data_IF_730440527214
#
_entry.id   IF_730440527214
#
_cell.length_a   1.000
_cell.length_b   1.000
_cell.length_c   1.000
_cell.angle_alpha   90.00
_cell.angle_beta   90.00
_cell.angle_gamma   90.00
#
_symmetry.space_group_name_H-M   'P 1'
#
loop_
_entity.id
_entity.type
_entity.pdbx_description
1 polymer ?
#
# COMPACT_ATOMS: atom_id res chain seq x y z
N UNK A 1 15.96 -33.06 -30.45
CA UNK A 1 14.65 -33.43 -30.85
C UNK A 1 13.76 -32.94 -29.68
N UNK A 2 12.42 -31.94 -29.77
CA UNK A 2 11.37 -31.58 -28.96
C UNK A 2 11.19 -32.32 -28.54
N UNK A 3 10.55 -32.81 -27.24
CA UNK A 3 8.73 -32.99 -26.86
C UNK A 3 9.20 -33.53 -25.06
N UNK A 4 8.05 -33.19 -24.43
CA UNK A 4 7.34 -32.14 -24.22
C UNK A 4 7.43 -31.55 -22.79
N UNK A 5 6.92 -30.84 -22.14
CA UNK A 5 5.41 -30.18 -22.13
C UNK A 5 4.77 -30.86 -21.10
N UNK A 6 5.07 -30.70 -20.23
CA UNK A 6 4.79 -31.74 -18.70
C UNK A 6 3.42 -30.35 -18.34
N UNK A 7 2.59 -30.16 -19.09
CA UNK A 7 0.82 -29.24 -18.47
C UNK A 7 1.24 -30.50 -17.38
N UNK A 8 0.76 -30.00 -16.12
CA UNK A 8 0.34 -30.57 -15.04
C UNK A 8 -0.63 -29.34 -14.43
N UNK A 9 -2.28 -29.21 -15.24
CA UNK A 9 -3.35 -29.05 -14.60
C UNK A 9 -3.73 -30.00 -13.97
N UNK A 10 -3.61 -30.62 -13.34
CA UNK A 10 -5.03 -31.23 -12.15
C UNK A 10 -5.21 -29.91 -11.07
N UNK A 11 -7.05 -30.23 -10.94
CA UNK A 11 -7.57 -29.71 -10.22
C UNK A 11 -7.29 -29.68 -8.79
N UNK A 12 -6.42 -30.55 -8.45
CA UNK A 12 -5.75 -30.85 -6.94
C UNK A 12 -5.09 -30.07 -6.73
N UNK A 13 -4.04 -29.88 -7.89
CA UNK A 13 -2.57 -29.30 -7.78
C UNK A 13 -3.05 -27.00 -7.60
N UNK A 14 -4.39 -27.15 -8.30
CA UNK A 14 -4.49 -25.43 -8.58
C UNK A 14 -5.61 -25.44 -6.67
N UNK A 15 -5.80 -26.18 -6.60
CA UNK A 15 -6.49 -25.98 -5.37
C UNK A 15 -5.71 -26.06 -4.04
N UNK A 16 -4.43 -26.91 -4.30
CA UNK A 16 -3.00 -26.98 -3.10
C UNK A 16 -2.53 -26.05 -3.53
N UNK A 17 -2.34 -25.21 -4.47
CA UNK A 17 -1.79 -23.78 -5.07
C UNK A 17 -2.41 -22.55 -4.24
N UNK A 18 -3.86 -22.80 -4.38
CA UNK A 18 -4.79 -21.18 -3.99
C UNK A 18 -4.82 -21.75 -2.45
N UNK A 19 -5.09 -22.59 -1.53
CA UNK A 19 -4.90 -22.82 -0.01
C UNK A 19 -2.98 -22.42 0.04
N UNK A 20 -2.48 -23.07 -0.23
CA UNK A 20 -0.84 -22.80 0.35
C UNK A 20 -0.71 -21.40 0.06
N UNK A 21 -1.24 -20.37 -0.29
CA UNK A 21 -0.99 -18.49 -0.25
C UNK A 21 -1.52 -18.19 1.04
N UNK A 22 -2.55 -18.77 1.53
CA UNK A 22 -3.02 -18.42 2.43
C UNK A 22 -2.91 -18.37 4.07
N UNK A 23 -2.10 -19.54 4.07
CA UNK A 23 -1.25 -19.75 5.66
C UNK A 23 -0.36 -18.60 6.45
N UNK A 24 0.46 -18.23 5.47
CA UNK A 24 1.21 -17.24 6.59
C UNK A 24 1.02 -15.53 6.59
N UNK A 25 0.77 -15.22 7.37
CA UNK A 25 0.83 -14.17 8.21
C UNK A 25 1.80 -13.01 7.59
N UNK A 26 1.34 -11.94 7.83
CA UNK A 26 1.95 -10.79 6.84
C UNK A 26 2.96 -9.84 7.48
N UNK A 27 4.14 -9.97 8.90
CA UNK A 27 4.64 -9.66 9.35
C UNK A 27 5.68 -9.74 8.44
N UNK A 28 6.78 -8.55 7.44
CA UNK A 28 8.03 -8.58 7.17
C UNK A 28 8.89 -9.49 7.46
N UNK A 29 9.46 -10.76 7.22
CA UNK A 29 10.60 -11.16 7.65
C UNK A 29 12.07 -10.95 6.67
N UNK A 30 13.11 -11.39 7.43
CA UNK A 30 14.23 -11.13 6.96
C UNK A 30 14.55 -11.82 6.14
N UNK A 31 16.06 -11.62 5.76
CA UNK A 31 16.77 -12.59 4.78
C UNK A 31 16.83 -13.81 5.30
N UNK A 32 17.33 -14.02 6.80
CA UNK A 32 17.33 -15.10 7.13
C UNK A 32 16.22 -16.02 6.76
N UNK A 33 15.19 -15.52 7.20
CA UNK A 33 13.70 -16.64 7.23
C UNK A 33 13.39 -16.88 5.61
N UNK A 34 13.65 -15.63 4.94
CA UNK A 34 13.81 -16.22 3.28
C UNK A 34 14.68 -16.97 2.50
N UNK A 35 16.01 -17.09 3.30
CA UNK A 35 16.60 -18.24 3.14
C UNK A 35 16.35 -19.65 3.59
N UNK A 36 15.88 -19.49 4.75
CA UNK A 36 14.93 -20.77 5.08
C UNK A 36 13.65 -20.92 4.80
N UNK A 37 12.71 -20.33 4.31
CA UNK A 37 12.01 -20.42 3.17
C UNK A 37 12.11 -20.88 2.18
N UNK A 38 13.31 -20.11 1.11
CA UNK A 38 13.78 -21.00 0.27
C UNK A 38 14.28 -22.58 0.15
N UNK A 39 14.90 -22.42 1.37
CA UNK A 39 15.49 -24.19 1.90
C UNK A 39 14.43 -25.18 1.90
N UNK A 40 13.31 -24.79 2.57
CA UNK A 40 11.87 -25.75 2.58
C UNK A 40 11.58 -25.67 1.23
N UNK A 41 11.35 -24.91 0.37
CA UNK A 41 10.47 -25.27 -0.65
C UNK A 41 11.05 -25.75 -2.35
N UNK A 42 12.53 -25.68 -1.97
CA UNK A 42 13.51 -26.57 -2.50
C UNK A 42 13.90 -25.48 -3.64
N UNK A 43 13.58 -24.27 -3.29
CA UNK A 43 14.08 -22.99 -4.20
C UNK A 43 15.53 -23.02 -4.14
N UNK A 44 16.12 -22.13 -4.69
CA UNK A 44 17.48 -21.53 -4.63
C UNK A 44 18.63 -21.20 -3.54
N UNK A 45 19.44 -21.20 -3.14
CA UNK A 45 20.62 -20.95 -2.28
C UNK A 45 21.13 -19.89 -2.47
N UNK A 46 20.71 -19.34 -3.91
CA UNK A 46 22.23 -18.18 -4.43
C UNK A 46 22.05 -16.96 -3.49
N UNK A 47 22.76 -16.27 -3.08
CA UNK A 47 22.72 -15.14 -2.54
C UNK A 47 22.16 -13.74 -2.97
N UNK A 48 22.79 -14.27 -4.39
CA UNK A 48 22.09 -12.79 -5.29
C UNK A 48 20.41 -13.10 -5.56
N UNK A 49 20.09 -14.28 -5.68
CA UNK A 49 18.47 -14.50 -6.10
C UNK A 49 18.17 -14.30 -4.80
N UNK A 50 17.97 -14.49 -3.36
CA UNK A 50 18.07 -14.84 -2.07
C UNK A 50 17.72 -12.82 -1.59
N UNK A 51 18.69 -11.82 -2.34
CA UNK A 51 18.58 -10.89 -2.37
C UNK A 51 17.61 -10.19 -3.32
N UNK A 52 17.46 -10.81 -4.18
CA UNK A 52 15.63 -10.49 -5.52
C UNK A 52 14.66 -10.64 -4.70
N UNK A 53 14.55 -11.80 -4.03
CA UNK A 53 13.60 -12.36 -3.83
C UNK A 53 12.98 -11.38 -2.28
N UNK A 54 13.93 -11.14 -1.51
CA UNK A 54 13.97 -9.90 -0.43
C UNK A 54 13.65 -8.86 -0.98
N UNK A 55 14.56 -8.05 -2.44
CA UNK A 55 13.88 -6.91 -2.64
C UNK A 55 12.17 -6.75 -3.08
N UNK A 56 12.00 -7.61 -3.76
CA UNK A 56 10.90 -7.92 -4.76
C UNK A 56 9.59 -8.00 -3.39
N UNK A 57 9.53 -8.66 -2.95
CA UNK A 57 8.77 -9.04 -1.58
C UNK A 57 8.55 -8.42 -0.47
N UNK A 58 10.01 -7.62 -0.33
CA UNK A 58 10.09 -6.63 1.02
C UNK A 58 10.31 -7.61 2.60
N UNK A 59 10.41 -8.89 2.50
CA UNK A 59 10.51 -9.91 3.36
C UNK A 59 8.77 -10.51 3.50
N UNK A 60 7.73 -10.53 3.14
CA UNK A 60 6.37 -10.90 2.92
C UNK A 60 6.41 -11.98 2.88
N UNK A 61 6.00 -13.06 3.18
CA UNK A 61 6.33 -14.29 3.49
C UNK A 61 5.21 -14.99 2.44
N UNK A 62 3.90 -14.61 1.54
CA UNK A 62 3.38 -14.84 0.87
C UNK A 62 4.09 -14.41 -0.02
N UNK A 63 4.37 -13.15 -0.77
CA UNK A 63 5.48 -12.69 -1.76
C UNK A 63 6.59 -13.31 -1.86
N UNK A 64 6.98 -13.83 -0.73
CA UNK A 64 8.91 -14.41 -0.78
C UNK A 64 8.76 -15.87 -1.58
N UNK A 65 7.44 -16.47 -0.65
CA UNK A 65 6.73 -17.93 -1.09
C UNK A 65 6.96 -17.94 -3.20
N UNK A 66 5.89 -16.97 -3.28
CA UNK A 66 5.25 -16.95 -4.45
C UNK A 66 6.29 -16.42 -5.63
N UNK A 67 7.53 -15.88 -4.84
CA UNK A 67 9.03 -15.78 -5.96
C UNK A 67 10.01 -16.77 -5.96
N UNK A 68 9.80 -17.88 -4.86
CA UNK A 68 10.84 -18.87 -4.48
C UNK A 68 10.01 -19.80 -5.96
N UNK A 69 8.62 -19.89 -5.60
CA UNK A 69 8.25 -21.16 -6.68
C UNK A 69 8.48 -20.84 -8.00
N UNK A 70 8.29 -19.69 -8.38
CA UNK A 70 8.41 -18.99 -9.88
C UNK A 70 9.77 -18.75 -9.99
N UNK A 71 10.86 -19.14 -9.50
CA UNK A 71 12.20 -18.36 -9.81
C UNK A 71 12.17 -16.89 -9.94
N UNK A 72 12.16 -15.89 -9.20
CA UNK A 72 11.57 -14.70 -9.48
C UNK A 72 11.00 -13.98 -10.95
N UNK A 73 10.29 -14.94 -11.95
CA UNK A 73 9.72 -14.84 -12.76
C UNK A 73 7.84 -14.06 -12.03
N UNK A 74 8.14 -12.66 -12.75
CA UNK A 74 6.66 -12.22 -12.43
C UNK A 74 6.39 -11.82 -13.89
N UNK A 75 4.84 -12.76 -14.21
CA UNK A 75 3.80 -12.71 -14.96
C UNK A 75 2.80 -12.20 -14.47
N UNK A 76 2.66 -10.29 -14.39
CA UNK A 76 1.77 -9.12 -14.53
C UNK A 76 0.01 -9.81 -14.78
N UNK A 77 -0.04 -10.54 -15.59
CA UNK A 77 -0.99 -10.76 -16.68
C UNK A 77 -1.58 -12.36 -15.57
N UNK A 78 -0.93 -12.99 -15.14
CA UNK A 78 -1.29 -14.62 -14.65
C UNK A 78 -2.14 -13.97 -13.63
N UNK A 79 -3.49 -14.57 -13.64
CA UNK A 79 -3.94 -14.91 -12.25
C UNK A 79 -3.67 -15.41 -10.97
N UNK A 80 -2.86 -16.07 -10.76
CA UNK A 80 -2.43 -16.41 -9.17
C UNK A 80 -2.12 -15.00 -8.73
N UNK A 81 -0.71 -14.05 -9.18
CA UNK A 81 -0.43 -13.47 -9.33
C UNK A 81 -0.94 -12.19 -9.01
N UNK A 82 -2.08 -11.45 -9.90
CA UNK A 82 -3.16 -10.95 -9.52
C UNK A 82 -4.10 -11.13 -8.41
N UNK A 83 -4.47 -12.19 -7.82
CA UNK A 83 -5.59 -12.96 -7.08
C UNK A 83 -4.17 -12.58 -5.53
N UNK A 84 -3.38 -13.20 -5.76
CA UNK A 84 -2.06 -12.46 -4.82
C UNK A 84 -1.61 -11.17 -4.07
N UNK A 85 -1.82 -10.22 -5.28
CA UNK A 85 -1.44 -8.85 -5.11
C UNK A 85 -3.21 -8.37 -4.12
N UNK A 86 -3.73 -8.72 -5.24
CA UNK A 86 -5.27 -8.08 -4.49
C UNK A 86 -5.75 -8.83 -3.03
N UNK A 87 -5.25 -10.33 -2.90
CA UNK A 87 -5.52 -10.67 -1.44
C UNK A 87 -4.18 -9.63 -0.31
N UNK A 88 -3.29 -9.20 -0.28
CA UNK A 88 -2.28 -8.91 -0.04
C UNK A 88 -2.79 -7.09 0.69
N UNK A 89 -3.43 -6.86 -0.91
CA UNK A 89 -4.15 -5.50 -0.57
C UNK A 89 -5.22 -5.19 -0.03
N UNK A 90 -5.94 -6.02 -0.11
CA UNK A 90 -7.43 -6.37 0.70
C UNK A 90 -7.06 -6.21 2.44
N UNK A 91 -5.98 -7.09 2.65
CA UNK A 91 -5.85 -7.36 3.64
C UNK A 91 -5.06 -5.75 4.39
N UNK A 92 -3.95 -5.39 3.94
CA UNK A 92 -3.46 -3.82 4.17
C UNK A 92 -4.46 -2.86 4.39
N UNK A 93 -5.21 -3.40 3.60
CA UNK A 93 -6.88 -1.90 3.42
C UNK A 93 -7.17 -1.68 4.99
N UNK A 94 -7.43 -2.56 5.74
CA UNK A 94 -7.53 -2.86 7.09
C UNK A 94 -6.59 -1.82 8.21
N UNK A 95 -5.73 -1.78 7.62
CA UNK A 95 -4.42 -0.96 9.06
C UNK A 95 -3.83 0.21 8.28
N UNK A 96 -3.90 1.10 9.64
CA UNK A 96 -3.53 2.61 9.70
C UNK A 96 -2.14 2.24 9.27
N UNK A 97 -1.52 3.42 8.74
CA UNK A 97 0.01 3.94 8.54
C UNK A 97 0.99 3.40 9.51
N UNK A 98 0.80 3.43 11.02
CA UNK A 98 1.77 2.96 12.35
C UNK A 98 1.65 1.75 12.02
N UNK A 99 0.48 1.19 12.12
CA UNK A 99 0.08 -0.49 12.32
C UNK A 99 0.99 -1.39 11.04
N UNK A 100 1.07 -0.59 9.83
CA UNK A 100 1.56 -1.23 8.77
C UNK A 100 3.72 -1.37 8.56
N UNK A 101 3.49 -0.05 9.57
CA UNK A 101 5.38 0.34 9.85
C UNK A 101 5.22 -0.90 11.01
N UNK A 102 4.36 -1.15 12.44
CA UNK A 102 4.85 -2.16 13.17
C UNK A 102 5.08 -3.16 12.51
N UNK A 103 3.95 -4.05 11.64
CA UNK A 103 4.22 -5.14 10.56
C UNK A 103 5.41 -5.15 9.72
N UNK A 104 6.16 -3.88 9.57
CA UNK A 104 7.30 -3.82 9.00
C UNK A 104 7.22 -3.70 7.45
N UNK A 105 5.85 -3.46 7.04
CA UNK A 105 5.54 -3.67 5.52
C UNK A 105 6.01 -2.40 4.81
N UNK A 106 5.70 -1.10 5.78
CA UNK A 106 6.39 0.05 5.23
C UNK A 106 7.94 0.67 6.18
N UNK A 107 8.42 1.06 5.47
CA UNK A 107 9.69 2.01 6.06
C UNK A 107 9.35 3.11 6.98
N UNK A 108 10.43 3.88 7.74
CA UNK A 108 10.22 5.16 8.42
C UNK A 108 9.34 6.76 7.58
N UNK A 109 9.77 6.51 6.47
CA UNK A 109 8.92 7.19 5.36
C UNK A 109 7.64 7.11 4.95
N UNK A 110 7.33 5.79 5.38
CA UNK A 110 5.58 5.48 4.70
C UNK A 110 5.70 4.58 3.47
N UNK A 111 6.91 4.70 2.64
CA UNK A 111 6.90 3.65 1.50
C UNK A 111 7.28 2.27 1.78
N UNK A 112 6.34 1.30 0.89
CA UNK A 112 6.22 -0.18 1.02
C UNK A 112 7.64 -0.63 0.97
N UNK A 113 8.29 -1.55 1.71
CA UNK A 113 9.72 -2.10 1.34
C UNK A 113 9.28 -3.57 0.84
N UNK A 114 8.41 -3.42 0.09
CA UNK A 114 8.67 -4.61 -1.32
C UNK A 114 8.17 -3.89 -2.56
N UNK A 115 8.98 -4.05 -3.77
CA UNK A 115 8.81 -3.41 -4.42
C UNK A 115 7.91 -3.74 -5.33
N UNK A 116 7.39 -4.77 -5.48
CA UNK A 116 6.17 -5.14 -6.06
C UNK A 116 4.70 -4.60 -5.46
N UNK A 117 4.95 -4.60 -4.29
CA UNK A 117 3.87 -3.80 -3.64
C UNK A 117 3.61 -2.36 -3.77
N UNK A 118 4.79 -1.97 -3.61
CA UNK A 118 5.21 -0.17 -4.07
C UNK A 118 4.85 -0.04 -5.29
N UNK A 119 4.81 -0.96 -6.63
CA UNK A 119 4.95 -0.74 -7.56
C UNK A 119 3.24 -1.30 -8.21
N UNK A 120 2.35 -2.14 -7.15
CA UNK A 120 1.21 -2.47 -7.56
C UNK A 120 0.26 -1.57 -6.21
N UNK A 121 0.31 -0.97 -5.40
CA UNK A 121 -0.37 -0.31 -4.13
C UNK A 121 -0.04 1.32 -3.90
N UNK A 122 0.70 1.63 -4.58
CA UNK A 122 1.24 3.23 -4.34
C UNK A 122 0.30 3.39 -5.13
N UNK A 123 -0.78 4.24 -4.40
CA UNK A 123 -1.85 5.16 -4.70
C UNK A 123 -0.86 6.45 -5.10
N UNK A 124 -0.67 6.77 -6.75
CA UNK A 124 0.06 8.10 -6.76
C UNK A 124 -1.24 9.09 -7.00
N UNK A 125 -1.50 10.24 -6.19
CA UNK A 125 -2.23 11.43 -6.62
C UNK A 125 -1.30 12.26 -7.20
N UNK A 126 -2.17 12.16 -8.57
CA UNK A 126 -1.35 13.45 -9.24
C UNK A 126 -2.15 15.12 -8.88
N UNK A 127 -1.52 15.41 -7.87
CA UNK A 127 -2.23 16.63 -7.15
C UNK A 127 -0.85 17.78 -6.87
N UNK A 128 -0.98 18.81 -7.73
CA UNK A 128 -0.54 19.55 -7.26
C UNK A 128 -0.69 21.36 -7.02
N UNK A 129 -0.33 21.39 -5.92
CA UNK A 129 -0.82 22.81 -5.28
C UNK A 129 0.10 24.17 -5.42
N UNK A 130 -0.25 25.11 -5.93
CA UNK A 130 0.77 25.76 -6.43
C UNK A 130 0.76 27.25 -5.74
N UNK A 131 1.33 27.93 -6.30
CA UNK A 131 1.51 29.45 -5.08
C UNK A 131 0.59 30.01 -4.56
N UNK A 132 0.04 30.53 -5.31
CA UNK A 132 -1.64 30.79 -5.54
C UNK A 132 -3.05 30.53 -5.10
N UNK A 133 -2.21 29.24 -4.47
CA UNK A 133 -3.66 28.11 -3.67
C UNK A 133 -4.40 27.33 -4.77
N UNK A 134 -4.25 27.46 -6.14
CA UNK A 134 -5.07 27.03 -7.37
C UNK A 134 -4.16 25.48 -7.33
N UNK A 135 -5.34 24.50 -7.67
CA UNK A 135 -4.29 23.11 -7.89
C UNK A 135 -4.95 22.52 -8.68
N UNK A 136 -4.08 21.43 -9.08
CA UNK A 136 -4.69 20.96 -10.59
C UNK A 136 -4.31 19.07 -9.81
N UNK A 137 -5.40 18.60 -10.33
CA UNK A 137 -5.74 17.27 -10.23
C UNK A 137 -5.51 16.58 -11.87
N UNK A 138 -4.11 15.50 -11.94
CA UNK A 138 -4.41 14.60 -13.03
C UNK A 138 -3.98 15.64 -14.46
N UNK A 139 -3.21 16.93 -13.62
CA UNK A 139 -3.05 18.10 -14.93
C UNK A 139 -3.91 19.00 -15.63
N UNK A 140 -4.95 18.73 -14.45
CA UNK A 140 -6.28 19.46 -14.85
C UNK A 140 -6.47 20.59 -13.44
N UNK A 141 -6.20 21.93 -14.19
CA UNK A 141 -6.51 23.06 -12.96
C UNK A 141 -8.06 22.73 -12.15
N UNK A 142 -8.37 22.87 -11.17
CA UNK A 142 -9.38 22.78 -10.60
C UNK A 142 -10.08 23.80 -10.77
N UNK A 143 -11.38 23.99 -10.46
CA UNK A 143 -12.59 25.48 -11.14
C UNK A 143 -12.62 26.20 -9.61
N UNK A 144 -11.90 25.06 -7.85
CA UNK A 144 -12.28 25.86 -7.17
C UNK A 144 -10.65 26.43 -6.37
N UNK A 145 -10.45 27.16 -5.50
CA UNK A 145 -9.04 27.45 -4.80
C UNK A 145 -9.18 26.80 -3.58
N UNK A 146 -8.24 26.27 -3.36
CA UNK A 146 -7.68 26.08 -1.38
C UNK A 146 -7.82 27.04 -0.77
N UNK A 147 -8.00 26.95 0.18
CA UNK A 147 -7.26 27.77 1.38
C UNK A 147 -6.09 27.42 1.70
N UNK A 148 -5.53 28.32 2.40
CA UNK A 148 -4.04 28.11 2.87
C UNK A 148 -4.04 26.78 3.97
N UNK A 149 -5.13 26.62 4.98
CA UNK A 149 -5.14 25.46 5.80
C UNK A 149 -5.36 24.40 4.86
N UNK A 150 -6.54 24.41 4.12
CA UNK A 150 -6.93 23.12 3.06
C UNK A 150 -5.46 22.58 2.45
N UNK A 151 -4.61 23.43 1.86
CA UNK A 151 -3.35 23.48 1.48
C UNK A 151 -2.25 22.98 1.94
N UNK A 152 -2.39 23.20 3.44
CA UNK A 152 -1.35 22.33 4.54
C UNK A 152 -2.25 20.88 4.80
N UNK A 153 -3.53 20.58 4.47
CA UNK A 153 -3.88 19.33 4.82
C UNK A 153 -3.57 18.41 3.61
N UNK A 154 -4.08 18.59 2.71
CA UNK A 154 -3.61 18.07 1.20
C UNK A 154 -1.94 18.05 1.09
N UNK A 155 -1.09 18.91 1.48
CA UNK A 155 0.18 18.03 1.53
C UNK A 155 0.40 17.44 2.38
N UNK A 156 -0.36 17.23 3.75
CA UNK A 156 0.24 16.53 4.79
C UNK A 156 -0.34 14.90 4.35
N UNK A 157 -1.51 15.15 3.96
CA UNK A 157 -2.13 13.58 3.03
C UNK A 157 -1.60 12.96 2.21
N UNK A 158 -0.92 13.63 1.47
CA UNK A 158 0.04 13.46 0.12
C UNK A 158 1.82 12.81 0.91
N UNK A 159 2.31 13.73 2.20
CA UNK A 159 3.02 12.95 2.71
C UNK A 159 2.92 12.21 3.43
N UNK A 160 1.59 11.79 3.59
CA UNK A 160 1.70 10.43 4.74
C UNK A 160 0.75 9.15 3.75
N UNK A 161 1.52 9.86 2.47
CA UNK A 161 0.45 8.61 1.74
C UNK A 161 -0.70 8.36 1.22
N UNK A 162 -1.03 9.20 1.12
CA UNK A 162 -2.74 9.48 1.13
C UNK A 162 -3.90 9.50 2.34
N UNK A 163 -3.39 9.67 3.56
CA UNK A 163 -3.64 9.49 5.01
C UNK A 163 -3.72 10.54 5.98
N UNK A 164 -4.58 10.94 6.48
CA UNK A 164 -4.12 11.70 7.43
C UNK A 164 -5.50 11.53 9.22
N UNK A 165 -4.76 11.22 9.79
CA UNK A 165 -5.47 10.95 11.25
C UNK A 165 -6.24 12.37 12.12
N UNK A 166 -7.31 12.49 12.11
CA UNK A 166 -8.14 13.33 12.85
C UNK A 166 -7.41 14.23 13.88
N UNK A 167 -6.68 13.83 14.24
CA UNK A 167 -5.81 14.37 15.64
C UNK A 167 -4.40 15.78 14.13
N UNK A 168 -4.14 14.88 13.64
CA UNK A 168 -3.41 15.83 13.28
C UNK A 168 -4.15 16.87 11.73
N UNK A 169 -4.95 16.32 11.66
CA UNK A 169 -6.35 17.74 10.67
C UNK A 169 -6.37 18.67 11.98
N UNK A 170 -6.53 18.55 13.51
CA UNK A 170 -6.82 19.19 14.37
C UNK A 170 -5.53 19.84 14.96
N UNK A 171 -4.85 19.45 14.81
CA UNK A 171 -3.02 20.02 15.09
C UNK A 171 -3.13 21.18 14.09
N UNK A 172 -2.70 20.95 12.41
CA UNK A 172 -2.77 21.67 11.12
C UNK A 172 -3.82 22.81 11.80
N UNK A 173 -5.30 22.99 12.29
CA UNK A 173 -6.57 23.50 12.29
C UNK A 173 -6.67 24.62 13.31
N UNK A 174 -5.93 24.25 14.42
CA UNK A 174 -6.31 24.80 15.89
C UNK A 174 -4.65 24.90 16.62
N UNK A 175 -3.93 24.02 16.23
CA UNK A 175 -2.36 24.29 16.68
C UNK A 175 -2.48 22.33 17.78
N UNK A 176 -0.84 21.99 17.97
CA UNK A 176 -0.60 20.91 18.41
C UNK A 176 -1.53 20.71 19.98
N UNK A 177 -1.85 19.63 20.26
CA UNK A 177 -2.38 19.27 21.21
C UNK A 177 -3.73 19.38 21.23
N UNK A 178 -4.10 20.22 20.80
CA UNK A 178 -6.07 20.75 20.76
C UNK A 178 -6.93 19.98 20.19
N UNK A 179 -6.53 18.84 19.78
CA UNK A 179 -8.15 17.29 19.57
C UNK A 179 -8.39 17.90 20.49
N UNK A 180 -8.48 17.40 21.88
CA UNK A 180 -9.80 16.88 23.38
C UNK A 180 -10.42 18.38 23.18
N UNK A 181 -10.08 19.59 22.85
CA UNK A 181 -10.56 20.67 23.02
C UNK A 181 -11.75 20.90 21.77
N UNK A 182 -11.75 19.53 20.73
CA UNK A 182 -12.79 20.41 19.35
C UNK A 182 -13.39 18.98 19.13
N UNK A 183 -15.06 19.24 18.65
CA UNK A 183 -15.28 18.38 18.09
C UNK A 183 -14.95 17.28 16.84
N UNK A 184 -15.20 16.85 16.83
CA UNK A 184 -15.16 15.37 15.68
C UNK A 184 -15.74 15.93 14.42
N UNK A 185 -17.21 16.55 15.35
CA UNK A 185 -18.05 16.86 13.97
C UNK A 185 -17.62 18.41 13.31
N UNK A 186 -16.63 19.30 13.83
CA UNK A 186 -16.18 20.56 13.47
C UNK A 186 -14.70 20.15 11.91
N UNK A 187 -14.11 18.70 12.66
CA UNK A 187 -13.17 17.98 11.65
C UNK A 187 -13.54 17.42 10.12
N UNK A 188 -14.64 16.39 10.35
CA UNK A 188 -15.53 15.78 9.51
C UNK A 188 -16.05 17.25 8.74
N UNK A 189 -16.73 18.31 8.84
CA UNK A 189 -17.36 19.24 8.41
C UNK A 189 -15.97 20.06 7.64
N UNK A 190 -15.06 20.44 8.10
CA UNK A 190 -13.80 20.69 7.44
C UNK A 190 -12.93 19.94 6.02
N UNK A 191 -13.04 18.48 6.54
CA UNK A 191 -12.72 17.26 5.43
C UNK A 191 -14.19 17.12 4.02
N UNK A 192 -15.38 17.43 4.88
CA UNK A 192 -16.28 17.04 3.84
C UNK A 192 -16.49 18.66 2.49
N UNK A 193 -16.01 19.70 3.36
CA UNK A 193 -15.95 21.03 2.34
C UNK A 193 -14.79 20.90 1.53
N UNK A 194 -13.71 20.40 2.14
CA UNK A 194 -12.48 20.41 1.14
C UNK A 194 -12.72 19.32 0.02
N UNK A 195 -13.26 17.99 0.19
CA UNK A 195 -13.68 16.85 -0.61
C UNK A 195 -14.45 17.75 -1.43
N UNK A 196 -15.18 18.55 -1.63
CA UNK A 196 -16.23 19.07 -2.45
C UNK A 196 -15.32 19.77 -3.55
N UNK A 197 -14.22 20.16 -3.24
CA UNK A 197 -13.22 20.79 -3.90
C UNK A 197 -12.60 19.88 -5.13
N UNK A 198 -12.40 18.85 -5.17
CA UNK A 198 -11.86 17.89 -5.58
C UNK A 198 -13.13 17.08 -6.98
N UNK A 199 -12.60 17.09 -8.03
CA UNK A 199 -13.24 16.67 -9.24
C UNK A 199 -12.70 15.15 -9.85
N UNK A 200 -11.69 14.78 -9.58
CA UNK A 200 -10.83 13.62 -9.78
C UNK A 200 -10.68 12.61 -8.73
N UNK A 201 -10.17 12.95 -7.56
CA UNK A 201 -9.88 12.76 -6.67
C UNK A 201 -11.27 12.91 -5.65
N UNK A 202 -11.64 12.06 -4.08
CA UNK A 202 -12.15 12.44 -2.85
C UNK A 202 -12.19 11.71 -1.88
N UNK A 203 -11.93 12.42 -0.52
CA UNK A 203 -11.64 12.59 0.38
C UNK A 203 -12.63 11.88 1.21
N UNK A 204 -12.49 10.71 1.34
CA UNK A 204 -13.39 9.63 2.48
C UNK A 204 -12.94 9.54 3.77
N UNK A 205 -13.58 9.31 4.65
CA UNK A 205 -13.54 8.97 5.63
C UNK A 205 -13.42 7.53 6.16
N UNK A 206 -12.25 7.59 6.97
CA UNK A 206 -11.83 5.80 7.08
C UNK A 206 -12.12 5.72 9.40
N UNK A 207 -13.35 4.95 9.48
CA UNK A 207 -13.48 4.85 10.54
C UNK A 207 -12.87 4.73 11.44
N UNK A 208 -12.65 5.31 12.87
CA UNK A 208 -11.58 5.33 13.96
C UNK A 208 -10.49 5.54 13.42
N UNK A 209 -9.89 6.28 12.29
CA UNK A 209 -9.09 6.51 11.93
C UNK A 209 -8.15 7.67 11.07
N UNK A 210 -9.17 8.63 10.70
CA UNK A 210 -9.03 10.26 9.84
C UNK A 210 -9.80 9.72 8.56
N UNK A 211 -8.72 10.13 7.19
CA UNK A 211 -9.70 11.00 6.01
C UNK A 211 -8.14 10.37 4.98
N UNK A 212 -8.67 9.83 4.07
CA UNK A 212 -7.94 9.25 2.77
C UNK A 212 -8.63 9.51 1.71
N UNK A 213 -7.89 10.32 0.97
CA UNK A 213 -7.36 10.24 -1.25
C UNK A 213 -7.59 9.32 -1.74
N UNK A 214 -9.08 9.11 -2.55
CA UNK A 214 -9.33 7.97 -3.48
C UNK A 214 -9.15 8.83 -4.87
#
# INVERSE_FOLDING_TARGET
>A
MVSSGLEFHSPEVKELTDHFYLTFSLPAGSLADIKDMSTRFGGTKNTNTLGTIMKLSGGIPKLAKYLIVNECKVDENDLAFKTLIKGISDSISGYSPSELKQLSLVDDSGNFVSELLAKHLSKTWDIKINFDLSFEEKGILSKEKLTALEAKIIKKILDNGGQISKEEVSDIKWGIGKYDEFSDQAINKQMRRLSQKFSKFTIVTIPKVGFEIQ
#
